data_IF_856079571399
#
_entry.id   IF_856079571399
#
_cell.length_a   1.000
_cell.length_b   1.000
_cell.length_c   1.000
_cell.angle_alpha   90.00
_cell.angle_beta   90.00
_cell.angle_gamma   90.00
#
_symmetry.space_group_name_H-M   'P 1'
#
loop_
_entity.id
_entity.type
_entity.pdbx_description
1 polymer ?
#
# COMPACT_ATOMS: atom_id res chain seq x y z
N UNK A 1 6.25 8.98 -30.63
CA UNK A 1 6.45 8.83 -29.08
C UNK A 1 4.94 8.52 -28.49
N UNK A 2 4.96 7.18 -28.22
CA UNK A 2 3.80 6.49 -27.17
C UNK A 2 4.06 5.54 -26.37
N UNK A 3 4.72 6.48 -24.82
CA UNK A 3 5.03 5.42 -23.99
C UNK A 3 3.84 5.55 -22.91
N UNK A 4 2.64 5.11 -23.55
CA UNK A 4 1.31 5.14 -22.56
C UNK A 4 1.20 3.69 -22.95
N UNK A 5 1.60 2.78 -22.05
CA UNK A 5 1.02 1.11 -22.33
C UNK A 5 -0.73 1.25 -22.30
N UNK A 6 -0.53 0.44 -23.25
CA UNK A 6 -2.16 0.29 -23.80
C UNK A 6 -2.71 -0.54 -22.74
N UNK A 7 -4.15 -0.15 -22.57
CA UNK A 7 -4.59 0.00 -21.16
C UNK A 7 -5.03 -2.08 -21.13
N UNK A 8 -4.42 -2.48 -19.64
CA UNK A 8 -4.91 -3.31 -19.32
C UNK A 8 -6.38 -3.41 -17.82
N UNK A 9 -6.83 -4.28 -17.48
CA UNK A 9 -7.59 -4.03 -16.07
C UNK A 9 -6.88 -2.90 -15.38
N UNK A 10 -7.33 -2.22 -14.26
CA UNK A 10 -6.63 -1.98 -12.68
C UNK A 10 -6.74 -3.21 -12.24
N UNK A 11 -7.41 -4.20 -11.95
CA UNK A 11 -7.21 -5.62 -11.27
C UNK A 11 -5.90 -6.39 -11.70
N UNK A 12 -5.19 -5.65 -12.90
CA UNK A 12 -4.10 -7.08 -13.38
C UNK A 12 -2.86 -6.46 -12.56
N UNK A 13 -2.72 -7.55 -11.57
CA UNK A 13 -1.55 -7.21 -10.63
C UNK A 13 -0.65 -8.68 -10.98
N UNK A 14 0.44 -8.29 -11.63
CA UNK A 14 1.62 -9.09 -11.75
C UNK A 14 1.39 -10.26 -10.35
N UNK A 15 1.56 -11.70 -10.71
CA UNK A 15 1.47 -12.66 -9.46
C UNK A 15 3.00 -12.59 -9.24
N UNK A 16 3.64 -11.46 -8.45
CA UNK A 16 4.73 -11.65 -7.61
C UNK A 16 4.83 -12.70 -6.10
N UNK A 17 5.51 -13.68 -6.56
CA UNK A 17 6.18 -14.78 -5.67
C UNK A 17 7.47 -13.76 -4.86
N UNK A 18 7.14 -13.72 -3.68
CA UNK A 18 8.53 -13.22 -2.71
C UNK A 18 8.88 -14.83 -2.72
N UNK A 19 10.16 -14.64 -3.16
CA UNK A 19 10.98 -16.10 -2.84
C UNK A 19 11.00 -16.02 -1.19
N UNK A 20 11.29 -17.48 -0.54
CA UNK A 20 11.82 -17.68 0.90
C UNK A 20 13.40 -17.06 1.03
N UNK A 21 13.23 -16.79 2.80
CA UNK A 21 14.46 -16.66 2.96
C UNK A 21 15.56 -17.63 2.77
N UNK A 22 17.23 -17.48 2.24
CA UNK A 22 17.74 -18.79 1.79
C UNK A 22 18.75 -18.61 3.56
N UNK A 23 18.50 -17.67 4.29
CA UNK A 23 19.33 -17.92 5.46
C UNK A 23 18.57 -18.73 6.63
N UNK A 24 19.42 -19.84 7.19
CA UNK A 24 18.70 -19.75 8.90
C UNK A 24 18.16 -18.97 9.80
N UNK A 25 17.13 -17.99 9.05
CA UNK A 25 16.57 -17.14 10.10
C UNK A 25 15.29 -17.36 10.84
N UNK A 26 15.06 -17.02 12.16
CA UNK A 26 13.91 -17.38 13.19
C UNK A 26 13.07 -16.37 12.26
N UNK A 27 11.88 -17.09 11.65
CA UNK A 27 11.16 -16.22 10.83
C UNK A 27 9.43 -16.36 11.47
N UNK A 28 8.97 -15.25 11.56
CA UNK A 28 7.36 -14.65 12.06
C UNK A 28 6.23 -14.81 11.06
N UNK A 29 5.08 -15.29 11.13
CA UNK A 29 3.55 -15.12 10.00
C UNK A 29 3.17 -13.61 10.67
N UNK A 30 3.19 -13.28 9.81
CA UNK A 30 2.10 -12.08 9.75
C UNK A 30 0.98 -11.79 8.73
N UNK A 31 0.11 -12.08 9.74
CA UNK A 31 -0.89 -11.65 8.66
C UNK A 31 -1.36 -10.36 8.16
N UNK A 32 -2.09 -9.56 7.07
CA UNK A 32 -2.07 -8.51 6.59
C UNK A 32 -3.19 -8.32 6.00
N UNK A 33 -4.25 -7.42 6.16
CA UNK A 33 -5.25 -6.94 5.73
C UNK A 33 -4.74 -6.03 4.55
N UNK A 34 -5.30 -6.55 3.01
CA UNK A 34 -4.84 -5.88 1.64
C UNK A 34 -6.17 -5.70 1.54
N UNK A 35 -5.86 -4.14 0.87
CA UNK A 35 -7.26 -3.18 0.15
C UNK A 35 -6.19 -3.24 -1.23
N UNK A 36 -6.35 -3.97 -2.31
CA UNK A 36 -6.93 -3.69 -3.61
C UNK A 36 -8.24 -2.72 -4.08
N UNK A 37 -7.81 -2.42 -5.86
CA UNK A 37 -9.02 -2.08 -6.16
C UNK A 37 -10.31 -2.57 -6.48
N UNK A 38 -9.79 -4.03 -6.69
CA UNK A 38 -10.98 -4.72 -7.14
C UNK A 38 -11.56 -5.69 -5.73
N UNK A 39 -10.76 -5.98 -4.93
CA UNK A 39 -11.09 -7.22 -4.05
C UNK A 39 -10.00 -6.32 -2.48
N UNK A 40 -10.73 -7.61 -1.48
CA UNK A 40 -10.09 -6.90 -0.25
C UNK A 40 -9.63 -8.83 -0.10
N UNK A 41 -8.11 -9.09 0.50
CA UNK A 41 -7.35 -10.09 0.70
C UNK A 41 -7.12 -10.15 1.78
N UNK A 42 -6.82 -11.48 2.84
CA UNK A 42 -6.06 -11.26 4.01
C UNK A 42 -4.36 -11.92 3.42
N UNK A 43 -3.25 -11.60 3.58
CA UNK A 43 -2.10 -12.28 3.14
C UNK A 43 -1.24 -12.76 4.37
N UNK A 44 -0.97 -13.77 4.34
CA UNK A 44 0.20 -14.08 5.47
C UNK A 44 1.76 -13.99 4.80
N UNK A 45 2.31 -12.91 5.12
CA UNK A 45 4.04 -12.67 5.20
C UNK A 45 5.16 -13.54 5.85
N UNK A 46 6.14 -14.22 5.35
CA UNK A 46 7.05 -14.79 6.19
C UNK A 46 8.08 -13.85 6.72
N UNK A 47 8.54 -12.64 7.49
CA UNK A 47 8.92 -11.66 7.75
C UNK A 47 10.27 -12.54 8.87
N UNK A 48 11.56 -12.13 8.28
CA UNK A 48 12.71 -12.06 8.99
C UNK A 48 13.60 -10.66 9.16
N UNK A 49 14.64 -10.80 9.91
CA UNK A 49 15.59 -9.25 9.70
C UNK A 49 16.02 -9.21 8.45
N UNK A 50 16.49 -10.51 7.82
CA UNK A 50 17.04 -10.29 6.00
C UNK A 50 15.80 -9.85 5.31
N UNK A 51 14.86 -10.32 5.28
CA UNK A 51 13.29 -9.74 4.81
C UNK A 51 12.48 -8.99 5.37
N UNK A 52 12.19 -7.80 6.07
CA UNK A 52 11.54 -6.90 6.47
C UNK A 52 9.98 -6.38 6.11
N UNK A 53 9.02 -6.74 6.48
CA UNK A 53 7.38 -7.02 5.94
C UNK A 53 7.69 -5.43 5.09
N UNK A 54 8.37 -4.13 5.43
CA UNK A 54 7.74 -3.17 4.31
C UNK A 54 8.63 -3.34 2.93
N UNK A 55 10.16 -4.05 2.74
CA UNK A 55 10.25 -4.39 1.64
C UNK A 55 9.60 -5.78 0.66
N UNK A 56 9.31 -6.51 1.27
CA UNK A 56 8.10 -7.53 1.10
C UNK A 56 7.08 -7.09 0.50
N UNK A 57 6.18 -5.97 1.27
CA UNK A 57 5.22 -5.25 0.76
C UNK A 57 5.29 -4.52 -0.71
N UNK A 58 6.49 -3.68 -0.69
CA UNK A 58 6.47 -2.78 -1.59
C UNK A 58 6.70 -3.68 -2.56
N UNK A 59 7.69 -5.06 -2.72
CA UNK A 59 7.58 -5.91 -4.06
C UNK A 59 6.29 -6.22 -4.10
N UNK A 60 5.23 -6.25 -3.46
CA UNK A 60 3.97 -6.72 -4.07
C UNK A 60 3.48 -5.65 -4.24
N UNK A 61 3.62 -4.12 -4.75
CA UNK A 61 3.08 -3.34 -4.99
C UNK A 61 2.32 -2.22 -3.47
N UNK A 62 2.42 -3.00 -2.24
CA UNK A 62 1.48 -3.10 -1.16
C UNK A 62 2.25 -1.98 -0.49
N UNK A 63 1.81 -0.85 0.27
CA UNK A 63 2.19 -0.33 1.49
C UNK A 63 1.21 0.10 2.87
N UNK A 64 2.24 -0.74 3.80
CA UNK A 64 0.99 -0.46 4.88
C UNK A 64 1.00 0.68 5.88
N UNK A 65 -0.11 0.30 6.73
CA UNK A 65 -0.19 1.42 7.95
C UNK A 65 0.53 1.83 8.84
N UNK A 66 1.79 0.98 9.36
CA UNK A 66 2.10 0.95 10.09
C UNK A 66 4.09 0.12 9.43
N UNK A 67 4.79 0.57 10.14
CA UNK A 67 6.43 0.03 9.07
C UNK A 67 6.64 -1.46 9.85
N UNK A 68 5.89 -1.71 11.23
CA UNK A 68 6.69 -2.77 11.66
C UNK A 68 6.08 -4.03 12.00
N UNK A 69 4.28 -3.77 11.90
CA UNK A 69 3.32 -4.53 11.88
C UNK A 69 1.91 -3.56 11.48
N UNK A 70 2.35 -3.68 10.35
CA UNK A 70 0.79 -3.31 9.31
C UNK A 70 -0.16 -4.06 9.72
N UNK A 71 -1.43 -3.43 10.18
CA UNK A 71 -2.88 -4.54 10.24
C UNK A 71 -3.54 -4.56 8.81
N UNK A 72 -3.35 -3.42 8.41
CA UNK A 72 -3.92 -2.77 6.72
C UNK A 72 -2.17 -2.46 5.88
N UNK A 73 -2.82 -3.00 4.39
CA UNK A 73 -1.99 -3.13 3.42
C UNK A 73 -2.54 -2.23 2.36
N UNK A 74 -2.11 -1.23 1.78
CA UNK A 74 -3.35 -0.79 0.72
C UNK A 74 -2.17 -0.58 -0.67
N UNK A 75 -2.76 -1.35 -1.94
CA UNK A 75 -2.45 -0.86 -2.57
C UNK A 75 -1.80 0.56 -3.40
N UNK A 76 -0.46 0.63 -3.99
CA UNK A 76 -0.05 1.43 -4.46
C UNK A 76 -0.91 2.75 -5.00
N UNK A 77 -1.09 1.93 -5.99
CA UNK A 77 -2.02 2.69 -7.42
C UNK A 77 -3.67 3.21 -6.69
N UNK A 78 -4.23 2.62 -5.45
CA UNK A 78 -5.13 2.60 -4.98
C UNK A 78 -5.01 4.58 -3.63
N UNK A 79 -3.42 4.26 -3.46
CA UNK A 79 -3.06 5.46 -3.08
C UNK A 79 -2.89 6.54 -3.55
N UNK A 80 -2.07 6.46 -4.76
CA UNK A 80 -2.11 7.31 -6.35
C UNK A 80 -3.47 7.57 -6.39
N UNK A 81 -4.52 6.89 -6.13
CA UNK A 81 -5.62 7.39 -6.87
C UNK A 81 -6.01 8.80 -5.41
N UNK A 82 -6.21 8.01 -5.16
CA UNK A 82 -6.93 9.10 -3.44
C UNK A 82 -5.32 10.55 -3.41
N UNK A 83 -4.57 10.41 -3.75
CA UNK A 83 -3.62 11.37 -3.94
C UNK A 83 -4.19 12.35 -5.10
N UNK A 84 -4.53 11.82 -5.98
CA UNK A 84 -4.62 12.54 -7.67
C UNK A 84 -6.23 12.86 -7.34
N UNK A 85 -7.09 12.08 -6.45
CA UNK A 85 -8.17 13.00 -6.40
C UNK A 85 -8.31 14.35 -5.06
N UNK A 86 -7.62 14.24 -4.25
CA UNK A 86 -7.33 15.19 -3.25
C UNK A 86 -6.29 16.37 -4.05
N UNK A 87 -6.02 16.45 -4.90
CA UNK A 87 -5.15 17.93 -5.63
C UNK A 87 -6.56 18.22 -6.43
N UNK A 88 -7.39 17.08 -6.88
CA UNK A 88 -8.93 17.63 -7.57
C UNK A 88 -9.75 18.37 -7.10
N UNK A 89 -10.14 18.25 -5.42
CA UNK A 89 -11.26 18.03 -4.86
C UNK A 89 -10.59 18.18 -3.38
N UNK A 90 -11.29 18.96 -2.28
CA UNK A 90 -11.23 19.02 -1.12
C UNK A 90 -10.52 18.03 -0.29
N UNK A 91 -9.75 18.09 0.45
CA UNK A 91 -8.60 16.74 0.94
C UNK A 91 -10.13 16.41 2.10
N UNK A 92 -10.94 15.26 1.71
CA UNK A 92 -11.60 14.65 2.79
C UNK A 92 -11.50 13.37 3.09
N UNK A 93 -10.75 13.04 3.60
CA UNK A 93 -10.11 11.83 4.04
C UNK A 93 -10.92 10.74 4.73
N UNK A 94 -12.07 11.49 6.06
CA UNK A 94 -12.55 10.82 6.32
C UNK A 94 -14.24 10.55 5.51
N UNK A 95 -14.54 11.64 4.72
CA UNK A 95 -15.62 11.15 3.74
C UNK A 95 -15.06 9.89 2.72
N UNK A 96 -13.85 10.31 2.33
CA UNK A 96 -13.43 9.33 1.46
C UNK A 96 -13.47 7.43 1.89
N UNK A 97 -12.74 7.52 3.31
CA UNK A 97 -12.97 6.10 3.98
C UNK A 97 -14.30 5.66 4.26
N UNK A 98 -14.88 6.50 4.48
CA UNK A 98 -17.14 6.45 5.01
C UNK A 98 -17.09 5.75 3.72
N UNK A 99 -17.17 6.31 2.31
CA UNK A 99 -17.73 6.23 1.01
C UNK A 99 -16.96 4.40 1.09
N UNK A 100 -15.68 4.42 1.18
CA UNK A 100 -15.49 3.32 1.12
C UNK A 100 -15.17 2.24 1.74
N UNK A 101 -15.64 2.13 3.03
CA UNK A 101 -16.34 1.40 3.80
C UNK A 101 -17.69 0.86 3.74
N UNK A 102 -18.91 1.97 3.31
CA UNK A 102 -20.30 1.58 2.80
C UNK A 102 -19.88 0.70 1.51
N UNK A 103 -18.84 1.01 0.62
CA UNK A 103 -19.22 0.54 -0.35
C UNK A 103 -18.45 -0.75 -0.28
N UNK A 104 -17.44 -1.10 0.25
CA UNK A 104 -17.00 -2.57 0.74
C UNK A 104 -17.98 -3.37 1.55
N UNK A 105 -19.19 -2.74 2.35
CA UNK A 105 -19.86 -3.62 2.91
C UNK A 105 -20.92 -4.12 2.35
N UNK A 106 -21.70 -3.00 0.86
CA UNK A 106 -22.54 -3.47 -0.18
C UNK A 106 -21.85 -4.70 -0.81
N UNK A 107 -20.63 -4.64 -1.06
CA UNK A 107 -19.84 -5.36 -1.84
C UNK A 107 -19.67 -6.95 -1.16
N UNK A 108 -20.14 -7.18 0.34
CA UNK A 108 -20.38 -8.02 1.44
C UNK A 108 -18.54 -8.48 1.88
N UNK A 109 -17.92 -7.35 1.87
CA UNK A 109 -16.64 -7.38 2.47
C UNK A 109 -16.93 -6.69 3.66
N UNK A 110 -16.58 -7.14 4.76
CA UNK A 110 -16.36 -6.46 6.03
C UNK A 110 -14.98 -6.68 6.89
N UNK A 111 -14.64 -5.52 7.41
CA UNK A 111 -13.48 -5.38 7.97
C UNK A 111 -13.82 -5.63 9.56
N UNK A 112 -13.48 -6.62 9.98
CA UNK A 112 -13.31 -7.53 11.27
C UNK A 112 -12.61 -6.70 11.82
N UNK A 113 -12.59 -5.68 12.46
CA UNK A 113 -11.10 -5.06 13.42
C UNK A 113 -11.81 -3.51 14.16
N UNK A 114 -11.75 -3.77 15.24
CA UNK A 114 -11.65 -2.54 16.35
C UNK A 114 -11.47 -1.89 15.98
N UNK A 115 -10.40 -1.16 15.40
CA UNK A 115 -10.09 0.24 14.84
C UNK A 115 -10.98 0.43 12.92
N UNK A 116 -11.84 1.53 12.89
CA UNK A 116 -12.43 1.90 11.89
C UNK A 116 -11.33 2.39 10.93
N UNK A 117 -11.45 1.52 9.37
CA UNK A 117 -11.01 1.98 8.17
C UNK A 117 -10.21 3.29 8.00
N UNK A 118 -11.04 4.00 8.52
CA UNK A 118 -10.34 5.95 8.74
C UNK A 118 -9.22 5.82 9.31
N UNK A 119 -8.93 5.33 10.64
CA UNK A 119 -7.96 5.32 11.17
C UNK A 119 -6.79 4.71 10.34
N UNK A 120 -6.83 3.55 10.12
CA UNK A 120 -5.63 2.58 9.27
C UNK A 120 -5.13 3.04 8.03
N UNK A 121 -6.04 3.76 7.29
CA UNK A 121 -6.08 4.24 5.82
C UNK A 121 -5.00 5.78 6.21
N UNK A 122 -5.82 6.49 6.84
CA UNK A 122 -5.16 7.80 7.13
C UNK A 122 -3.22 7.67 7.69
N UNK A 123 -3.20 6.58 8.33
CA UNK A 123 -1.91 6.33 8.86
C UNK A 123 -1.18 5.66 7.55
N UNK A 124 -1.63 4.85 6.36
CA UNK A 124 -1.01 4.47 5.33
C UNK A 124 -0.96 5.37 4.65
N UNK A 125 -1.75 6.10 4.14
CA UNK A 125 -1.52 7.54 3.32
C UNK A 125 -0.70 8.21 3.44
N UNK A 126 0.05 8.86 5.00
CA UNK A 126 0.24 9.81 5.31
C UNK A 126 1.70 9.13 5.48
N UNK A 127 2.11 7.94 5.86
CA UNK A 127 3.41 7.52 5.64
C UNK A 127 3.85 7.16 4.02
N UNK A 128 3.36 7.10 3.08
CA UNK A 128 3.21 6.83 1.61
C UNK A 128 3.52 8.47 1.38
N UNK A 129 2.63 10.07 1.70
CA UNK A 129 2.67 10.96 1.34
C UNK A 129 4.67 11.27 1.85
N UNK A 130 4.66 11.00 2.89
CA UNK A 130 6.25 11.18 3.59
C UNK A 130 7.28 10.18 2.56
N UNK A 131 6.69 9.13 2.59
CA UNK A 131 7.65 8.57 1.32
C UNK A 131 8.44 9.15 -0.51
N UNK A 132 7.08 9.48 -1.17
CA UNK A 132 7.06 10.09 -1.45
C UNK A 132 7.89 11.67 -1.40
N UNK A 133 7.39 12.10 -0.59
CA UNK A 133 8.45 13.60 -0.76
C UNK A 133 9.82 13.36 -0.21
N UNK A 134 10.24 12.75 0.51
CA UNK A 134 11.65 12.08 1.18
C UNK A 134 12.27 11.36 -0.18
N UNK A 135 11.64 10.35 -0.74
CA UNK A 135 11.99 9.90 -2.01
C UNK A 135 12.35 10.65 -3.39
N UNK A 136 11.75 12.05 -3.25
CA UNK A 136 11.74 12.97 -4.61
C UNK A 136 12.96 13.92 -3.95
N UNK A 137 12.89 14.10 -2.42
CA UNK A 137 14.20 15.12 -2.54
C UNK A 137 15.60 14.18 -2.42
N UNK A 138 15.33 13.36 -2.14
CA UNK A 138 16.86 12.27 -2.19
C UNK A 138 17.12 12.01 -3.92
N UNK A 139 16.24 11.56 -4.31
CA UNK A 139 16.69 12.19 -5.80
C UNK A 139 16.79 13.02 -6.54
N UNK A 140 16.30 14.37 -6.04
CA UNK A 140 16.91 15.51 -6.26
C UNK A 140 18.18 15.78 -6.17
N UNK A 141 19.04 15.52 -4.81
CA UNK A 141 20.08 15.39 -4.40
C UNK A 141 21.00 14.29 -4.55
N UNK A 142 21.07 13.40 -5.15
CA UNK A 142 21.76 12.51 -6.06
C UNK A 142 21.77 13.22 -7.32
N UNK A 143 20.80 13.80 -8.16
CA UNK A 143 20.99 14.37 -9.67
C UNK A 143 21.50 15.74 -9.47
N UNK A 144 21.92 16.36 -8.51
CA UNK A 144 22.23 17.61 -8.00
C UNK A 144 23.84 17.44 -7.82
N UNK A 145 24.34 16.33 -7.39
CA UNK A 145 25.35 16.16 -6.85
C UNK A 145 26.44 15.42 -7.90
N UNK A 146 26.21 14.93 -8.96
CA UNK A 146 26.58 14.59 -10.36
C UNK A 146 26.56 15.56 -11.33
N UNK A 147 25.76 16.88 -11.46
CA UNK A 147 26.46 18.02 -12.15
C UNK A 147 27.40 19.10 -11.35
#
# INVERSE_FOLDING_TARGET
>A
MQYVRVTGSLSTVENVVIPPCVHSCASRQLQVTCLYFDRLEIRTLLVCPCRPAPLQLVALGLFGCAPLLPSLVVDFRVLELVKALFVRMTPNLSGWTEALESFLNDQGYKLATKDNLRRRFSTAYHWYLVLTITVAEHVANLVSCRT
#
